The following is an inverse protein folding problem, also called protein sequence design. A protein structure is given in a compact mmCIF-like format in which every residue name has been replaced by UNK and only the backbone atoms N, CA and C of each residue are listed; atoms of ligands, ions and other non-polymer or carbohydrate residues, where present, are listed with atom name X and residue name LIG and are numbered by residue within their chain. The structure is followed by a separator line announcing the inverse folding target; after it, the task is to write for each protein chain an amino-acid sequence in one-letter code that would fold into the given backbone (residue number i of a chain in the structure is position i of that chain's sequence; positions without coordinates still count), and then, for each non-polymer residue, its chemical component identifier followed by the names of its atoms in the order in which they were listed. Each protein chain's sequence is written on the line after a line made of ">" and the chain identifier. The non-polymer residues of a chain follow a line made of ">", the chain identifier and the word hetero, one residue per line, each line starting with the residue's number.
data_IF_216040877627
#
_entry.id   IF_216040877627
#
_cell.length_a   1.000
_cell.length_b   1.000
_cell.length_c   1.000
_cell.angle_alpha   90.00
_cell.angle_beta   90.00
_cell.angle_gamma   90.00
#
_symmetry.space_group_name_H-M   'P 1'
#
loop_
_entity.id
_entity.type
_entity.pdbx_description
1 polymer ?
#
# COMPACT_ATOMS: atom_id res chain seq x y z
N UNK A 1 21.86 16.42 6.19
CA UNK A 1 22.01 15.57 4.93
C UNK A 1 20.42 14.92 4.90
N UNK A 2 19.94 14.39 5.78
CA UNK A 2 18.44 13.89 6.04
C UNK A 2 17.57 14.88 5.82
N UNK A 3 17.24 16.19 6.00
CA UNK A 3 16.63 17.21 6.44
C UNK A 3 16.41 17.63 4.77
N UNK A 4 17.38 17.65 3.95
CA UNK A 4 17.50 17.97 3.02
C UNK A 4 16.79 17.13 1.80
N UNK A 5 16.92 15.59 1.89
CA UNK A 5 15.98 14.91 1.74
C UNK A 5 14.74 14.44 1.82
N UNK A 6 14.45 15.07 3.36
CA UNK A 6 12.76 15.35 3.22
C UNK A 6 12.26 16.81 2.96
N UNK A 7 12.48 17.71 2.95
CA UNK A 7 12.43 18.71 2.24
C UNK A 7 12.04 18.46 0.69
N UNK A 8 13.05 17.54 0.00
CA UNK A 8 12.89 17.60 -1.41
C UNK A 8 11.72 16.69 -1.47
N UNK A 9 11.80 16.01 -0.65
CA UNK A 9 10.30 14.31 -0.72
C UNK A 9 9.15 15.13 -0.68
N UNK A 10 8.59 15.98 -0.38
CA UNK A 10 7.62 17.08 -0.45
C UNK A 10 7.24 17.79 -1.86
N UNK A 11 8.30 18.13 -2.20
CA UNK A 11 8.41 18.93 -3.37
C UNK A 11 8.84 17.99 -4.92
N UNK A 12 9.11 16.65 -4.82
CA UNK A 12 10.44 15.56 -5.58
C UNK A 12 9.04 15.54 -7.02
N UNK A 13 9.27 16.82 -8.20
CA UNK A 13 8.50 16.55 -9.31
C UNK A 13 9.36 14.87 -9.27
N UNK A 14 8.13 14.13 -9.38
CA UNK A 14 8.76 12.58 -9.55
C UNK A 14 8.94 12.51 -10.67
N UNK A 15 10.01 13.34 -11.97
CA UNK A 15 10.83 13.07 -12.84
C UNK A 15 11.58 12.78 -13.10
N UNK A 16 12.80 12.46 -12.32
CA UNK A 16 13.88 11.53 -12.14
C UNK A 16 14.27 10.14 -11.39
N UNK A 17 13.20 9.72 -11.69
CA UNK A 17 13.01 8.14 -10.88
C UNK A 17 14.12 7.46 -11.79
N UNK A 18 15.44 7.06 -11.20
CA UNK A 18 16.96 6.48 -11.76
C UNK A 18 15.79 4.98 -11.88
N UNK A 19 16.49 4.49 -13.02
CA UNK A 19 16.24 3.45 -13.74
C UNK A 19 16.81 2.09 -12.76
N UNK A 20 17.80 2.73 -11.75
CA UNK A 20 18.79 1.30 -11.03
C UNK A 20 18.05 1.75 -9.94
N UNK A 21 17.12 2.20 -9.66
CA UNK A 21 16.64 1.88 -8.46
C UNK A 21 16.56 0.85 -7.60
N UNK A 22 16.80 0.15 -6.85
CA UNK A 22 15.98 -1.07 -6.02
C UNK A 22 14.90 -1.12 -5.11
N UNK A 23 15.13 0.43 -4.86
CA UNK A 23 14.12 0.68 -3.18
C UNK A 23 14.13 2.07 -3.34
N UNK A 24 12.69 2.79 -2.92
CA UNK A 24 12.49 4.07 -2.47
C UNK A 24 12.71 3.96 -0.74
N UNK A 25 12.87 5.19 -0.28
CA UNK A 25 12.49 5.53 1.26
C UNK A 25 11.77 6.94 1.23
N UNK A 26 11.12 6.73 2.34
CA UNK A 26 10.07 7.82 2.39
C UNK A 26 10.04 8.09 3.74
N UNK A 27 9.38 9.29 4.46
CA UNK A 27 8.91 9.39 5.96
C UNK A 27 7.69 10.16 5.61
N UNK A 28 6.80 9.54 6.67
CA UNK A 28 5.41 10.48 6.97
C UNK A 28 5.83 11.31 8.34
N UNK A 29 5.48 12.73 8.26
CA UNK A 29 5.49 13.29 9.54
C UNK A 29 4.97 13.30 10.84
N UNK A 30 3.56 12.60 10.10
CA UNK A 30 2.80 11.94 11.73
C UNK A 30 2.90 10.33 11.74
N UNK A 31 3.79 10.00 11.52
CA UNK A 31 3.78 8.37 11.38
C UNK A 31 2.31 7.43 10.68
N UNK A 32 1.76 8.05 9.55
CA UNK A 32 0.85 7.58 9.05
C UNK A 32 1.13 6.44 7.98
N UNK A 33 0.10 5.55 7.83
CA UNK A 33 0.30 4.67 7.29
C UNK A 33 0.28 4.80 5.49
N UNK A 34 1.08 3.65 5.00
CA UNK A 34 1.03 4.26 3.33
C UNK A 34 -0.40 4.44 2.82
N UNK A 35 -0.73 5.39 1.95
CA UNK A 35 -1.67 5.63 1.25
C UNK A 35 -1.84 4.70 -0.27
N UNK A 36 -3.16 5.08 -0.67
CA UNK A 36 -3.45 4.68 -2.01
C UNK A 36 -2.40 4.96 -2.91
N UNK A 37 -2.54 6.18 -2.79
CA UNK A 37 -1.05 7.06 -4.02
C UNK A 37 -0.23 6.32 -4.13
N UNK A 38 0.42 6.22 -2.83
CA UNK A 38 2.34 5.18 -2.65
C UNK A 38 1.84 3.64 -2.85
N UNK A 39 0.72 3.02 -3.02
CA UNK A 39 0.41 1.78 -3.50
C UNK A 39 0.74 2.00 -5.03
N UNK A 40 0.63 2.83 -5.93
CA UNK A 40 -0.04 3.22 -7.04
C UNK A 40 1.68 3.52 -7.40
N UNK A 41 2.34 3.83 -6.97
CA UNK A 41 3.62 4.49 -7.81
C UNK A 41 4.76 3.44 -7.47
N UNK A 42 4.51 2.91 -5.92
CA UNK A 42 5.45 1.68 -5.76
C UNK A 42 5.20 0.50 -6.95
N UNK A 43 4.25 0.26 -7.81
CA UNK A 43 3.51 -0.23 -8.99
C UNK A 43 4.40 0.03 -10.20
N UNK A 44 4.25 1.55 -10.03
CA UNK A 44 4.61 2.60 -11.23
C UNK A 44 5.99 2.55 -11.54
N UNK A 45 7.01 2.76 -10.37
CA UNK A 45 8.55 2.09 -10.09
C UNK A 45 8.93 1.08 -10.21
N UNK A 46 7.79 -0.55 -10.04
CA UNK A 46 8.26 -1.67 -10.22
C UNK A 46 8.86 -1.80 -11.87
N UNK A 47 7.38 -0.82 -12.85
CA UNK A 47 7.37 -0.98 -13.86
C UNK A 47 8.22 -0.18 -14.95
N UNK A 48 8.76 0.93 -14.18
CA UNK A 48 10.02 1.58 -14.28
C UNK A 48 11.12 1.39 -14.95
N UNK A 49 11.79 0.39 -13.08
CA UNK A 49 13.04 0.04 -13.11
C UNK A 49 13.11 -1.71 -12.77
N UNK A 50 13.90 -2.29 -13.51
CA UNK A 50 13.20 -3.35 -13.64
C UNK A 50 13.68 -4.50 -12.05
N UNK A 51 15.22 -3.60 -11.46
CA UNK A 51 15.40 -3.91 -9.88
C UNK A 51 14.57 -3.42 -8.23
N UNK A 52 13.60 -2.34 -8.90
CA UNK A 52 12.83 -1.68 -7.60
C UNK A 52 11.77 -3.16 -7.33
N UNK A 53 11.87 -2.75 -5.70
CA UNK A 53 11.35 -3.86 -5.59
C UNK A 53 10.42 -3.61 -4.21
N UNK A 54 10.71 -2.32 -3.63
CA UNK A 54 10.18 -1.95 -2.38
C UNK A 54 10.30 -0.57 -1.86
N UNK A 55 9.13 0.04 -1.25
CA UNK A 55 8.78 1.05 -1.11
C UNK A 55 8.87 1.06 0.69
N UNK A 56 9.78 1.42 1.26
CA UNK A 56 9.79 1.99 3.11
C UNK A 56 8.99 3.03 2.80
N UNK A 57 8.30 3.10 4.45
CA UNK A 57 7.85 4.62 4.85
C UNK A 57 8.21 4.55 6.53
N UNK A 58 8.89 5.30 6.82
CA UNK A 58 9.37 5.50 8.16
C UNK A 58 8.56 6.47 9.10
N UNK A 59 7.68 5.70 9.73
CA UNK A 59 7.35 6.38 11.27
C UNK A 59 8.43 7.41 11.78
N UNK A 60 8.56 8.46 12.25
CA UNK A 60 9.46 9.01 12.78
C UNK A 60 10.02 8.80 14.16
N UNK A 61 8.66 8.90 14.64
CA UNK A 61 8.17 9.14 16.32
C UNK A 61 8.97 7.51 16.74
N UNK A 62 8.35 6.45 15.81
CA UNK A 62 8.57 4.85 16.74
C UNK A 62 9.80 4.61 16.00
N UNK A 63 10.26 4.70 15.06
CA UNK A 63 11.20 4.30 14.03
C UNK A 63 10.77 2.69 13.34
N UNK A 64 9.30 3.01 13.14
CA UNK A 64 8.73 1.26 12.67
C UNK A 64 8.80 1.76 11.09
N UNK A 65 8.97 1.20 10.33
CA UNK A 65 8.53 0.93 9.13
C UNK A 65 7.38 0.25 7.95
N UNK A 66 6.54 0.63 7.77
CA UNK A 66 5.55 0.59 6.82
C UNK A 66 6.26 0.07 5.51
N UNK A 67 6.07 -1.14 4.64
CA UNK A 67 6.53 -1.66 3.29
C UNK A 67 5.56 -1.96 2.66
N UNK A 68 5.91 -1.67 1.44
CA UNK A 68 5.24 -1.99 0.35
C UNK A 68 5.79 -3.01 -0.80
N UNK A 69 6.09 -4.29 -0.72
CA UNK A 69 7.06 -5.27 -1.55
C UNK A 69 6.59 -5.80 -2.64
N UNK A 70 6.95 -5.64 -3.78
CA UNK A 70 6.46 -6.12 -4.59
C UNK A 70 6.74 -7.99 -4.89
N UNK A 71 5.75 -7.98 -4.30
CA UNK A 71 5.91 -9.85 -4.75
C UNK A 71 5.81 -10.67 -6.49
N UNK A 72 4.95 -9.89 -7.06
CA UNK A 72 4.91 -10.60 -8.64
C UNK A 72 4.86 -9.40 -9.45
N UNK A 73 6.24 -8.92 -10.26
CA UNK A 73 6.47 -8.24 -11.17
C UNK A 73 5.48 -8.35 -12.60
N UNK A 74 5.33 -9.54 -12.43
CA UNK A 74 4.00 -9.75 -14.08
C UNK A 74 2.90 -9.33 -13.96
N UNK A 75 2.82 -8.95 -12.42
CA UNK A 75 1.28 -8.53 -11.84
C UNK A 75 0.70 -7.06 -11.90
N UNK A 76 2.32 -6.05 -11.98
CA UNK A 76 2.32 -4.96 -11.93
C UNK A 76 1.35 -3.72 -12.53
N UNK A 77 1.21 -4.17 -13.50
CA UNK A 77 0.65 -3.05 -14.81
C UNK A 77 -0.97 -3.58 -14.59
N UNK A 78 -1.17 -4.92 -14.40
CA UNK A 78 -2.82 -4.65 -14.08
C UNK A 78 -3.31 -4.15 -12.38
N UNK A 79 -2.35 -4.10 -11.68
CA UNK A 79 -2.58 -3.31 -10.21
C UNK A 79 -2.76 -1.65 -11.09
N UNK A 80 -1.42 -1.14 -11.05
CA UNK A 80 -1.48 -0.07 -11.95
C UNK A 80 -2.71 0.30 -12.51
N UNK A 81 -3.16 -0.12 -13.20
CA UNK A 81 -4.09 0.23 -14.31
C UNK A 81 -5.80 -0.21 -13.30
N UNK A 82 -5.78 -1.17 -12.54
CA UNK A 82 -6.62 -0.83 -11.47
C UNK A 82 -6.87 0.17 -10.60
N UNK A 83 -5.75 0.70 -10.39
CA UNK A 83 -5.64 2.18 -9.36
C UNK A 83 -5.94 3.06 -10.33
N UNK A 84 -5.29 3.65 -11.59
CA UNK A 84 -5.10 4.36 -12.73
C UNK A 84 -5.87 5.23 -12.11
N UNK A 85 -7.67 5.54 -12.33
CA UNK A 85 -8.23 6.00 -11.99
C UNK A 85 -9.07 6.34 -10.34
N UNK A 86 -8.82 5.40 -9.40
CA UNK A 86 -9.70 5.36 -8.60
C UNK A 86 -8.60 6.10 -7.30
N UNK A 87 -7.53 6.73 -7.51
CA UNK A 87 -6.77 8.32 -6.61
C UNK A 87 -7.40 9.45 -6.77
N UNK A 88 -8.01 10.15 -5.63
CA UNK A 88 -8.02 11.26 -5.61
C UNK A 88 -7.20 12.10 -5.65
N UNK A 89 -6.93 12.87 -6.82
CA UNK A 89 -5.34 13.63 -6.95
C UNK A 89 -5.37 14.44 -5.55
N UNK A 90 -6.13 14.89 -4.52
CA UNK A 90 -6.75 15.66 -3.74
C UNK A 90 -6.21 15.22 -2.40
N UNK A 91 -6.84 14.54 -2.07
CA UNK A 91 -6.88 13.54 -0.85
C UNK A 91 -5.94 12.49 -0.70
N UNK A 92 -5.55 12.04 -2.07
CA UNK A 92 -4.41 10.89 -2.31
C UNK A 92 -5.05 9.72 -1.98
N UNK A 93 -6.19 9.49 -1.30
CA UNK A 93 -7.14 8.56 -1.02
C UNK A 93 -7.65 8.11 -1.79
N UNK A 94 -8.60 7.06 -2.01
CA UNK A 94 -9.72 6.32 -2.63
C UNK A 94 -10.52 7.24 -3.20
N UNK A 95 -10.75 7.62 -4.42
CA UNK A 95 -12.11 8.21 -4.83
C UNK A 95 -13.34 7.70 -4.52
N UNK A 96 -14.38 8.83 -3.44
CA UNK A 96 -15.86 8.37 -3.31
C UNK A 96 -16.42 7.51 -4.65
N UNK A 97 -17.25 6.41 -4.37
CA UNK A 97 -18.10 5.81 -5.50
C UNK A 97 -16.87 5.17 -6.18
N UNK A 98 -15.79 5.46 -6.13
CA UNK A 98 -15.66 4.36 -7.40
C UNK A 98 -15.31 2.82 -7.19
N UNK A 99 -15.01 1.92 -7.68
CA UNK A 99 -14.32 0.57 -7.64
C UNK A 99 -13.59 0.34 -6.07
N UNK A 100 -13.13 0.76 -5.81
CA UNK A 100 -12.12 0.75 -4.73
C UNK A 100 -12.92 1.10 -3.45
N UNK A 101 -13.52 2.15 -3.47
CA UNK A 101 -14.24 2.58 -2.67
C UNK A 101 -15.61 1.38 -1.69
N UNK A 102 -16.32 0.99 -3.01
CA UNK A 102 -17.51 0.64 -3.17
C UNK A 102 -16.77 -1.50 -2.55
N UNK A 103 -15.71 -2.10 -3.48
CA UNK A 103 -14.93 -3.05 -2.40
C UNK A 103 -14.51 -3.11 -0.98
N UNK A 104 -14.45 -2.11 -0.84
CA UNK A 104 -14.07 -1.38 0.91
C UNK A 104 -15.70 -1.70 1.55
N UNK A 105 -16.49 -0.87 1.24
CA UNK A 105 -17.58 -0.95 1.16
C UNK A 105 -18.45 -2.53 1.51
N UNK A 106 -18.34 -3.32 0.98
CA UNK A 106 -18.64 -4.30 0.87
C UNK A 106 -18.33 -5.38 1.98
N UNK A 107 -16.83 -4.73 2.44
CA UNK A 107 -16.20 -5.51 2.95
C UNK A 107 -16.03 -4.66 4.43
N UNK A 108 -16.85 -3.62 5.12
CA UNK A 108 -16.80 -3.12 5.84
C UNK A 108 -16.88 -3.96 7.61
N UNK A 109 -17.24 -4.39 7.18
CA UNK A 109 -18.10 -4.82 8.88
C UNK A 109 -16.76 -6.38 8.97
N UNK A 110 -15.89 -6.58 8.22
CA UNK A 110 -15.08 -7.71 9.14
C UNK A 110 -13.37 -6.63 9.13
N UNK A 111 -13.90 -5.24 9.51
CA UNK A 111 -12.66 -4.15 9.37
C UNK A 111 -12.81 -3.21 10.59
N UNK A 112 -14.20 -2.76 10.29
CA UNK A 112 -15.00 -2.14 11.76
C UNK A 112 -14.30 -2.15 13.69
N UNK A 113 -13.98 -3.05 13.53
CA UNK A 113 -13.51 -3.57 14.81
C UNK A 113 -11.94 -3.40 15.26
N UNK A 114 -11.08 -2.86 13.93
CA UNK A 114 -9.87 -2.94 13.47
C UNK A 114 -9.37 -1.32 14.35
N UNK A 115 -8.11 -1.88 15.08
CA UNK A 115 -6.93 -0.57 15.48
C UNK A 115 -7.00 0.30 13.79
N UNK A 116 -6.91 1.75 13.80
CA UNK A 116 -7.14 2.55 12.75
C UNK A 116 -5.88 2.24 11.68
N UNK A 117 -4.83 2.39 12.56
CA UNK A 117 -3.62 1.76 11.73
C UNK A 117 -3.67 0.09 10.74
N UNK A 118 -4.55 -0.59 11.43
CA UNK A 118 -4.51 -1.90 11.22
C UNK A 118 -5.50 -2.07 9.54
N UNK A 119 -6.58 -1.00 10.02
CA UNK A 119 -7.77 -1.07 8.79
C UNK A 119 -6.83 0.03 7.84
N UNK A 120 -6.03 0.70 7.92
CA UNK A 120 -5.39 1.48 6.56
C UNK A 120 -4.84 0.64 6.13
N UNK A 121 -4.10 -0.55 6.82
CA UNK A 121 -3.27 -1.33 6.05
C UNK A 121 -4.22 -2.33 5.52
N UNK A 122 -5.06 -2.32 6.18
CA UNK A 122 -5.84 -3.89 5.17
C UNK A 122 -6.38 -3.27 4.26
N UNK A 123 -6.92 -1.60 4.10
CA UNK A 123 -7.64 -1.15 2.74
C UNK A 123 -6.54 -1.54 1.81
N UNK A 124 -5.23 -1.53 1.94
CA UNK A 124 -4.32 -1.52 0.67
C UNK A 124 -4.02 -3.08 0.29
N UNK A 125 -4.14 -3.76 1.30
CA UNK A 125 -4.16 -5.36 1.12
C UNK A 125 -5.19 -5.77 0.31
N UNK A 126 -6.43 -5.39 0.64
CA UNK A 126 -7.42 -5.75 -0.18
C UNK A 126 -7.90 -5.40 -1.43
N UNK A 127 -7.45 -4.30 -1.68
CA UNK A 127 -6.80 -3.98 -3.10
C UNK A 127 -6.03 -4.42 -3.95
N UNK A 128 -4.42 -4.56 -3.19
CA UNK A 128 -3.50 -5.52 -3.46
C UNK A 128 -4.00 -6.62 -4.20
N UNK A 129 -4.73 -7.37 -3.61
CA UNK A 129 -4.89 -9.11 -3.49
C UNK A 129 -6.22 -9.06 -4.50
N UNK A 130 -7.40 -7.88 -4.54
CA UNK A 130 -8.33 -7.62 -5.94
C UNK A 130 -7.51 -7.65 -7.42
N UNK A 131 -6.61 -6.98 -7.20
CA UNK A 131 -5.87 -6.45 -8.44
C UNK A 131 -4.50 -7.53 -8.65
N UNK A 132 -4.81 -8.40 -8.04
CA UNK A 132 -4.11 -9.73 -8.64
C UNK A 132 -2.98 -9.93 -7.52
N UNK A 133 -2.15 -9.49 -6.50
CA UNK A 133 -1.87 -9.70 -5.34
C UNK A 133 -0.51 -8.96 -5.75
N UNK A 134 -0.21 -8.46 -6.84
CA UNK A 134 1.44 -7.79 -7.00
C UNK A 134 2.12 -7.29 -6.15
N UNK A 135 1.56 -6.95 -5.09
CA UNK A 135 2.44 -5.88 -3.87
C UNK A 135 1.77 -6.66 -2.19
N UNK A 136 2.60 -6.87 -1.66
CA UNK A 136 2.39 -7.22 -0.55
C UNK A 136 2.78 -5.74 0.47
N UNK A 137 1.78 -5.76 1.78
CA UNK A 137 1.56 -4.94 2.56
C UNK A 137 1.98 -5.52 3.90
N UNK A 138 2.96 -4.67 4.55
CA UNK A 138 3.64 -4.84 5.77
C UNK A 138 3.99 -4.13 6.42
N UNK A 139 3.93 -4.09 8.18
CA UNK A 139 4.92 -3.41 9.17
C UNK A 139 5.72 -3.89 9.93
N UNK A 140 7.10 -3.07 9.47
CA UNK A 140 8.65 -3.78 10.21
C UNK A 140 8.62 -3.13 11.66
N UNK A 141 8.48 -3.86 12.64
CA UNK A 141 8.82 -2.83 14.67
C UNK A 141 9.97 -3.20 14.79
N UNK A 142 10.73 -1.37 15.10
CA UNK A 142 12.07 -1.39 15.56
C UNK A 142 12.42 -2.12 16.61
N UNK A 143 11.00 -1.61 17.65
CA UNK A 143 11.55 -2.25 19.03
C UNK A 143 12.09 -3.98 19.36
N UNK A 144 11.07 -4.67 18.54
CA UNK A 144 11.01 -6.47 18.79
C UNK A 144 11.69 -7.04 17.69
N UNK A 145 11.81 -6.05 17.12
CA UNK A 145 12.76 -6.26 15.25
C UNK A 145 11.74 -7.42 14.25
N UNK A 146 10.19 -7.21 14.61
CA UNK A 146 9.36 -8.01 13.70
C UNK A 146 8.87 -7.53 12.73
N UNK A 147 8.48 -8.50 11.87
CA UNK A 147 7.85 -8.07 10.52
C UNK A 147 6.21 -8.88 10.89
N UNK A 148 5.35 -7.79 10.64
CA UNK A 148 3.83 -8.32 10.04
C UNK A 148 3.60 -7.59 9.14
N UNK A 149 2.95 -9.18 8.14
CA UNK A 149 2.50 -8.83 7.01
C UNK A 149 0.99 -9.09 6.86
N UNK A 150 0.39 -7.94 6.04
CA UNK A 150 -0.98 -7.70 6.34
C UNK A 150 -1.78 -8.22 4.84
N UNK A 151 -2.45 -9.36 5.48
CA UNK A 151 -2.98 -10.38 4.33
C UNK A 151 -4.48 -10.12 4.40
N UNK A 152 -5.36 -11.04 3.01
CA UNK A 152 -6.27 -10.88 3.16
C UNK A 152 -6.71 -12.48 2.79
N UNK A 153 -7.67 -13.10 3.42
CA UNK A 153 -8.46 -14.59 3.30
C UNK A 153 -9.74 -13.93 2.40
N UNK A 154 -9.61 -14.56 1.32
CA UNK A 154 -11.17 -14.50 0.55
C UNK A 154 -12.07 -16.12 1.21
N UNK A 155 -13.17 -15.37 1.78
CA UNK A 155 -13.92 -15.91 2.08
C UNK A 155 -15.29 -16.10 1.09
N UNK A 156 -16.04 -17.19 0.60
CA UNK A 156 -16.83 -17.42 -0.46
C UNK A 156 -18.35 -17.43 0.46
N UNK A 157 -19.25 -16.66 0.17
CA UNK A 157 -20.16 -16.43 0.39
C UNK A 157 -21.30 -17.17 -1.24
N UNK A 158 -21.82 -18.04 -0.52
CA UNK A 158 -22.67 -18.78 -1.06
C UNK A 158 -24.11 -18.10 -2.26
N UNK A 159 -24.11 -16.74 -2.06
CA UNK A 159 -25.65 -16.54 -2.25
C UNK A 159 -25.46 -15.26 -3.14
N UNK A 160 -24.03 -14.67 -3.20
CA UNK A 160 -24.41 -13.36 -4.30
C UNK A 160 -23.58 -13.08 -5.39
N UNK A 161 -22.26 -13.83 -4.96
CA UNK A 161 -21.35 -13.76 -6.63
C UNK A 161 -20.07 -12.74 -6.09
N UNK A 162 -20.49 -12.56 -4.73
CA UNK A 162 -19.39 -11.29 -4.35
C UNK A 162 -18.79 -12.04 -3.35
N UNK A 163 -17.04 -11.84 -3.84
CA UNK A 163 -15.97 -11.94 -2.67
C UNK A 163 -15.63 -11.10 -1.70
N UNK A 164 -15.90 -11.77 -0.69
CA UNK A 164 -15.33 -10.76 0.71
C UNK A 164 -14.03 -11.50 1.27
N UNK A 165 -13.44 -10.39 1.79
CA UNK A 165 -12.74 -10.32 2.37
C UNK A 165 -12.38 -10.76 4.33
N UNK A 166 -11.36 -11.32 4.65
CA UNK A 166 -11.19 -11.59 5.89
C UNK A 166 -9.76 -10.73 6.23
N UNK A 167 -9.16 -10.33 7.76
CA UNK A 167 -7.72 -9.52 7.67
C UNK A 167 -7.25 -10.74 8.33
N UNK A 168 -5.84 -11.09 8.13
CA UNK A 168 -4.69 -12.44 8.47
C UNK A 168 -3.67 -11.63 8.65
N UNK A 169 -3.20 -11.45 9.66
CA UNK A 169 -1.96 -10.94 9.82
C UNK A 169 -0.55 -12.07 9.75
N UNK A 170 0.11 -12.09 9.49
CA UNK A 170 1.20 -13.28 9.30
C UNK A 170 2.52 -12.21 9.65
N UNK A 171 2.90 -13.14 10.83
CA UNK A 171 4.27 -13.07 11.66
C UNK A 171 5.49 -13.50 11.01
#
# INVERSE_FOLDING_TARGET
>A
VLEQAMAASNLAKRSTFDKHAVAEIRSHPNGTPPSPEELFYTAEWGLAAPDFDTTFILDPDTEDMYVLMISDKTRLEALRDFLKDEIDPVTKDFKRGGKCAALLEINKNAFERLPAEDYLLFRLAIIAKEAGGAVSVAKSYKQDKSVTVYGVKEVAYESEGQTYYQPVKYK
#
